data_IF_456586365477
#
_entry.id   IF_456586365477
#
_cell.length_a   1.000
_cell.length_b   1.000
_cell.length_c   1.000
_cell.angle_alpha   90.00
_cell.angle_beta   90.00
_cell.angle_gamma   90.00
#
_symmetry.space_group_name_H-M   'P 1'
#
loop_
_entity.id
_entity.type
_entity.pdbx_description
1 polymer ?
#
# COMPACT_ATOMS: atom_id res chain seq x y z
N UNK A 1 -5.23 -3.29 16.72
CA UNK A 1 -4.50 -4.45 16.46
C UNK A 1 -3.89 -4.55 15.03
N UNK A 2 -2.57 -4.91 14.76
CA UNK A 2 -1.68 -5.65 13.71
C UNK A 2 -2.34 -6.08 12.99
N UNK A 3 -2.67 -6.57 11.36
CA UNK A 3 -3.19 -7.26 10.67
C UNK A 3 -2.13 -6.88 9.87
N UNK A 4 -1.21 -8.71 9.67
CA UNK A 4 -0.54 -8.54 8.33
C UNK A 4 -1.80 -8.46 7.09
N UNK A 5 -1.14 -7.93 5.44
CA UNK A 5 -2.41 -8.05 4.33
C UNK A 5 -1.75 -9.23 3.93
N UNK A 6 -1.90 -10.48 3.87
CA UNK A 6 -2.18 -11.39 2.61
C UNK A 6 -3.02 -11.42 1.57
N UNK A 7 -3.82 -10.73 1.90
CA UNK A 7 -5.32 -10.86 1.04
C UNK A 7 -4.58 -10.15 -0.71
N UNK A 8 -3.52 -9.51 -0.84
CA UNK A 8 -2.94 -9.57 -2.78
C UNK A 8 -2.51 -10.69 -2.77
N UNK A 9 -1.97 -11.71 -2.16
CA UNK A 9 -1.42 -13.01 -2.59
C UNK A 9 -2.62 -14.01 -3.23
N UNK A 10 -3.77 -13.54 -2.68
CA UNK A 10 -5.03 -14.72 -3.40
C UNK A 10 -6.16 -13.91 -4.49
N UNK A 11 -5.90 -14.55 -5.50
CA UNK A 11 -6.93 -13.71 -6.63
C UNK A 11 -8.61 -13.66 -5.95
N UNK A 12 -8.61 -12.55 -5.66
CA UNK A 12 -9.98 -12.24 -5.36
C UNK A 12 -11.72 -12.54 -6.51
N UNK A 13 -12.27 -13.12 -6.28
CA UNK A 13 -13.58 -13.21 -7.04
C UNK A 13 -14.08 -12.22 -7.90
N UNK A 14 -14.12 -10.90 -7.54
CA UNK A 14 -14.14 -10.04 -8.23
C UNK A 14 -12.53 -8.81 -8.38
N UNK A 15 -11.72 -9.92 -9.14
CA UNK A 15 -10.82 -9.08 -9.38
C UNK A 15 -10.78 -7.88 -10.98
N UNK A 16 -10.48 -6.74 -10.56
CA UNK A 16 -10.84 -5.76 -12.18
C UNK A 16 -9.94 -6.23 -13.12
N UNK A 17 -9.11 -6.71 -13.13
CA UNK A 17 -8.26 -7.68 -13.84
C UNK A 17 -8.56 -8.67 -14.72
N UNK A 18 -9.24 -9.38 -13.58
CA UNK A 18 -9.91 -10.51 -14.37
C UNK A 18 -11.47 -9.95 -15.14
N UNK A 19 -11.92 -9.19 -15.42
CA UNK A 19 -12.80 -8.29 -15.95
C UNK A 19 -12.27 -7.58 -17.92
N UNK A 20 -10.68 -7.34 -17.22
CA UNK A 20 -10.28 -6.91 -18.78
C UNK A 20 -10.02 -7.65 -19.92
N UNK A 21 -10.34 -6.91 -20.79
CA UNK A 21 -9.50 -7.59 -22.47
C UNK A 21 -8.23 -8.46 -21.68
N UNK A 22 -7.25 -9.19 -22.39
CA UNK A 22 -6.68 -9.55 -22.02
C UNK A 22 -5.31 -8.79 -22.63
N UNK A 23 -5.28 -8.09 -23.92
CA UNK A 23 -4.71 -7.35 -24.42
C UNK A 23 -4.55 -6.24 -22.92
N UNK A 24 -5.33 -5.72 -22.59
CA UNK A 24 -5.22 -4.79 -21.85
C UNK A 24 -4.86 -5.14 -20.45
N UNK A 25 -5.05 -6.14 -20.07
CA UNK A 25 -4.53 -6.86 -18.72
C UNK A 25 -2.87 -6.86 -18.97
N UNK A 26 -2.38 -7.68 -20.32
CA UNK A 26 -1.22 -7.55 -20.16
C UNK A 26 -0.56 -6.36 -20.11
N UNK A 27 -0.97 -5.39 -20.57
CA UNK A 27 -0.52 -3.72 -20.81
C UNK A 27 -0.42 -3.69 -19.69
N UNK A 28 -1.18 -3.48 -18.96
CA UNK A 28 -1.26 -2.98 -17.02
C UNK A 28 -0.50 -3.72 -16.26
N UNK A 29 -0.16 -5.58 -16.32
CA UNK A 29 1.03 -6.21 -15.93
C UNK A 29 2.25 -5.84 -16.31
N UNK A 30 2.51 -5.31 -17.47
CA UNK A 30 3.75 -4.81 -18.28
C UNK A 30 3.63 -3.56 -17.80
N UNK A 31 3.08 -2.90 -17.70
CA UNK A 31 3.76 -1.31 -17.09
C UNK A 31 3.98 -1.36 -15.83
N UNK A 32 4.66 -0.22 -15.38
CA UNK A 32 5.20 0.23 -14.21
C UNK A 32 4.36 -0.02 -13.37
N UNK A 33 3.50 -0.47 -13.05
CA UNK A 33 2.92 -0.90 -12.01
C UNK A 33 2.95 -2.06 -11.83
N UNK A 34 2.82 -3.02 -12.37
CA UNK A 34 3.11 -4.43 -12.52
C UNK A 34 4.81 -4.88 -11.93
N UNK A 35 5.47 -3.37 -12.32
CA UNK A 35 7.04 -3.48 -12.22
C UNK A 35 6.63 -3.24 -10.34
N UNK A 36 6.22 -2.48 -10.05
CA UNK A 36 6.08 -1.87 -8.79
C UNK A 36 5.29 -2.86 -7.88
N UNK A 37 4.38 -3.36 -8.12
CA UNK A 37 3.49 -4.04 -7.60
C UNK A 37 4.37 -5.51 -7.04
N UNK A 38 5.32 -5.82 -7.79
CA UNK A 38 5.81 -7.37 -7.98
C UNK A 38 7.71 -6.59 -7.22
N UNK A 39 8.18 -5.93 -6.97
CA UNK A 39 9.49 -5.76 -7.19
C UNK A 39 9.48 -4.45 -5.61
N UNK A 40 7.98 -3.96 -5.72
CA UNK A 40 8.30 -3.15 -4.40
C UNK A 40 7.10 -3.33 -3.24
N UNK A 41 6.05 -3.88 -3.81
CA UNK A 41 4.83 -3.60 -2.91
C UNK A 41 4.82 -4.79 -2.28
N UNK A 42 4.75 -6.01 -2.92
CA UNK A 42 5.22 -7.32 -2.35
C UNK A 42 6.43 -7.79 -1.34
N UNK A 43 7.16 -6.66 -1.32
CA UNK A 43 8.79 -6.95 -0.57
C UNK A 43 8.27 -6.22 0.70
N UNK A 44 7.21 -5.43 0.98
CA UNK A 44 6.97 -4.37 2.32
C UNK A 44 6.99 -5.37 3.51
N UNK A 45 8.15 -5.13 4.00
CA UNK A 45 8.16 -5.77 5.47
C UNK A 45 7.00 -5.64 6.21
N UNK A 46 5.76 -5.56 6.36
CA UNK A 46 4.73 -4.94 7.26
C UNK A 46 4.90 -5.57 8.62
N UNK A 47 5.93 -6.54 8.50
CA UNK A 47 5.88 -7.16 10.15
C UNK A 47 6.63 -5.78 10.81
N UNK A 48 7.82 -5.32 10.62
CA UNK A 48 8.38 -4.32 10.94
C UNK A 48 7.56 -2.94 11.59
N UNK A 49 6.61 -2.67 10.83
CA UNK A 49 5.59 -1.87 11.93
C UNK A 49 4.51 -2.46 12.29
N UNK A 50 4.72 -3.83 13.03
CA UNK A 50 3.99 -4.40 14.11
C UNK A 50 3.88 -3.86 15.47
N UNK A 51 4.62 -2.80 15.65
CA UNK A 51 5.07 -2.21 16.67
C UNK A 51 4.46 -0.90 17.12
N UNK A 52 4.37 -0.22 16.03
CA UNK A 52 3.15 0.79 15.65
C UNK A 52 1.59 0.94 16.18
N UNK A 53 0.97 -0.66 16.18
CA UNK A 53 -0.23 -0.60 16.76
C UNK A 53 -0.33 -1.53 17.94
N UNK A 54 -1.91 -1.37 18.71
CA UNK A 54 -1.62 -1.78 19.63
C UNK A 54 -2.17 -3.56 19.76
N UNK A 55 -1.36 -3.86 21.22
CA UNK A 55 -1.93 -5.79 21.16
C UNK A 55 -3.00 -5.82 21.81
N UNK A 56 -3.89 -5.19 22.14
CA UNK A 56 -4.73 -4.93 22.62
C UNK A 56 -6.43 -5.20 21.17
N UNK A 57 -7.23 -6.20 21.53
CA UNK A 57 -8.26 -6.40 20.69
C UNK A 57 -9.36 -4.63 20.31
N UNK A 58 -8.98 -4.99 18.88
CA UNK A 58 -9.44 -2.84 18.08
C UNK A 58 -9.61 -3.52 16.95
N UNK A 59 -10.20 -2.63 16.22
CA UNK A 59 -10.21 -2.57 14.50
C UNK A 59 -9.06 -2.80 14.01
N UNK A 60 -9.16 -3.71 13.32
CA UNK A 60 -7.86 -3.94 12.28
C UNK A 60 -7.46 -2.53 11.51
N UNK A 61 -6.15 -2.61 11.67
CA UNK A 61 -5.46 -1.72 10.48
C UNK A 61 -6.22 -2.01 9.61
N UNK A 62 -5.51 -0.63 8.95
CA UNK A 62 -5.62 -0.74 7.02
C UNK A 62 -3.83 -1.33 6.87
N UNK A 63 -4.04 -2.26 5.68
CA UNK A 63 -2.66 -2.90 5.03
C UNK A 63 -1.65 -2.01 5.03
N UNK A 64 -0.83 -2.54 5.86
CA UNK A 64 0.89 -1.15 6.00
C UNK A 64 1.30 -0.97 4.57
N UNK A 65 1.46 -2.37 4.11
CA UNK A 65 1.87 -2.42 2.54
C UNK A 65 1.21 -1.30 1.72
N UNK A 66 -0.21 -0.85 1.48
CA UNK A 66 -0.67 -0.13 0.72
C UNK A 66 -0.76 1.59 1.50
N UNK A 67 -0.21 1.65 2.61
CA UNK A 67 0.11 2.87 3.18
C UNK A 67 1.70 3.42 2.87
N UNK A 68 2.06 2.37 3.01
CA UNK A 68 3.90 2.70 2.63
C UNK A 68 4.44 2.63 0.90
N UNK A 69 3.61 1.78 0.53
CA UNK A 69 3.08 2.00 -0.85
C UNK A 69 2.65 2.86 -1.71
N UNK A 70 1.43 3.57 -1.18
CA UNK A 70 1.03 4.58 -1.66
C UNK A 70 1.82 6.34 -1.27
N UNK A 71 2.74 5.97 -0.16
CA UNK A 71 3.24 7.25 0.40
C UNK A 71 4.44 7.09 -0.96
N UNK A 72 5.06 6.05 -0.97
CA UNK A 72 6.25 6.00 -2.45
C UNK A 72 5.46 6.29 -3.63
N UNK A 73 4.94 5.71 -3.55
CA UNK A 73 3.99 6.44 -5.40
C UNK A 73 3.88 8.19 -5.10
N UNK A 74 3.18 8.67 -3.94
CA UNK A 74 3.00 9.72 -3.71
C UNK A 74 4.43 11.18 -3.89
N UNK A 75 5.17 10.11 -3.43
CA UNK A 75 6.66 10.79 -3.19
C UNK A 75 7.72 10.67 -4.15
N UNK A 76 7.18 9.77 -4.99
CA UNK A 76 7.60 9.23 -6.46
C UNK A 76 7.28 9.63 -7.42
N UNK A 77 5.95 10.24 -7.65
CA UNK A 77 5.21 11.16 -8.81
C UNK A 77 5.20 12.69 -8.36
N UNK A 78 5.45 12.81 -7.09
CA UNK A 78 5.20 13.93 -6.62
C UNK A 78 3.56 14.52 -6.33
N UNK A 79 3.10 13.60 -6.07
CA UNK A 79 1.60 14.03 -5.28
C UNK A 79 1.14 14.72 -4.27
N UNK A 80 0.00 15.73 -4.21
CA UNK A 80 -0.03 15.80 -3.13
C UNK A 80 -1.23 14.63 -2.43
N UNK A 81 -1.74 14.97 -1.10
CA UNK A 81 -2.02 14.14 -0.75
C UNK A 81 -3.53 13.48 -1.33
N UNK A 82 -4.07 14.85 -1.50
CA UNK A 82 -5.47 14.70 -2.02
C UNK A 82 -5.47 14.08 -3.58
N UNK A 83 -4.33 14.11 -4.33
CA UNK A 83 -4.24 13.54 -5.83
C UNK A 83 -3.90 12.15 -5.45
N UNK A 84 -3.02 11.38 -4.24
CA UNK A 84 -3.16 10.53 -3.69
C UNK A 84 -4.89 9.66 -3.63
N UNK A 85 -5.56 10.27 -2.66
CA UNK A 85 -7.00 9.90 -2.62
C UNK A 85 -7.67 9.64 -4.26
N UNK A 86 -7.40 10.74 -4.86
CA UNK A 86 -8.13 10.52 -5.98
C UNK A 86 -7.24 8.96 -7.13
N UNK A 87 -6.14 9.36 -7.11
CA UNK A 87 -5.28 7.57 -7.69
C UNK A 87 -5.78 6.56 -6.94
N UNK A 88 -6.12 6.04 -5.57
CA UNK A 88 -6.23 5.41 -5.09
C UNK A 88 -7.85 4.70 -5.67
N UNK A 89 -9.07 5.97 -5.87
CA UNK A 89 -10.23 5.95 -5.83
C UNK A 89 -10.57 5.67 -7.14
N UNK A 90 -10.15 6.09 -8.24
CA UNK A 90 -9.81 5.94 -9.58
C UNK A 90 -9.01 5.70 -10.73
N UNK A 91 -8.02 5.47 -10.22
CA UNK A 91 -6.71 5.13 -11.10
C UNK A 91 -6.43 3.68 -10.98
N UNK A 92 -6.69 2.55 -11.74
CA UNK A 92 -6.94 1.36 -12.33
C UNK A 92 -4.99 1.08 -12.39
N UNK A 93 -3.95 1.62 -12.71
CA UNK A 93 -2.63 1.47 -12.45
C UNK A 93 -2.19 1.42 -10.92
N UNK A 94 -2.59 2.69 -10.51
CA UNK A 94 -2.27 2.64 -8.99
C UNK A 94 -3.20 2.24 -8.12
N UNK A 95 -4.36 1.24 -8.55
CA UNK A 95 -5.10 0.16 -7.71
C UNK A 95 -4.21 -1.16 -7.82
N UNK A 96 -4.18 -1.44 -8.53
CA UNK A 96 -3.38 -2.20 -8.85
C UNK A 96 -1.79 -2.85 -8.58
N UNK A 97 -0.99 -1.34 -8.45
CA UNK A 97 0.12 -1.06 -7.82
C UNK A 97 0.01 -1.76 -6.62
N UNK A 98 -0.94 -1.01 -5.70
CA UNK A 98 -1.12 -1.43 -4.50
C UNK A 98 -2.05 -2.55 -4.13
N UNK A 99 -2.24 -3.89 -4.87
CA UNK A 99 -3.50 -4.55 -4.93
C UNK A 99 -4.57 -4.65 -4.48
N UNK A 100 -5.16 -3.36 -5.13
CA UNK A 100 -6.48 -2.76 -4.81
C UNK A 100 -6.93 -3.19 -5.84
N UNK A 101 -7.01 -4.42 -6.17
CA UNK A 101 -7.60 -5.46 -7.23
C UNK A 101 -9.28 -5.18 -7.51
N UNK A 102 -10.14 -5.28 -6.21
CA UNK A 102 -11.21 -5.11 -6.14
C UNK A 102 -11.87 -3.55 -6.18
N UNK A 103 -12.69 -3.07 -7.56
CA UNK A 103 -13.38 -1.70 -7.21
C UNK A 103 -14.19 -1.62 -6.86
N UNK A 104 -15.35 -2.65 -5.76
CA UNK A 104 -16.01 -2.33 -4.72
C UNK A 104 -15.76 -2.43 -3.60
N UNK A 105 -13.91 -2.38 -3.03
CA UNK A 105 -13.45 -2.67 -1.68
C UNK A 105 -12.69 -1.18 -1.51
N UNK A 106 -13.59 -0.57 -0.29
CA UNK A 106 -12.52 0.43 0.55
C UNK A 106 -11.38 0.93 0.24
N UNK A 107 -11.25 1.91 -0.36
CA UNK A 107 -9.48 2.67 -0.04
C UNK A 107 -9.30 2.94 1.41
N UNK A 108 -8.24 3.74 2.02
CA UNK A 108 -7.72 3.75 3.16
C UNK A 108 -7.67 5.17 2.32
N UNK A 109 -8.13 5.87 3.61
CA UNK A 109 -8.88 7.34 3.33
C UNK A 109 -7.03 8.41 4.40
N UNK A 110 -7.22 9.65 3.54
CA UNK A 110 -6.11 10.33 3.70
C UNK A 110 -6.02 10.49 5.66
N UNK A 111 -6.91 10.47 6.07
CA UNK A 111 -6.54 10.61 7.64
C UNK A 111 -5.68 9.16 8.02
N UNK A 112 -6.13 8.00 7.52
CA UNK A 112 -5.40 6.76 7.66
C UNK A 112 -4.16 7.11 7.27
N UNK A 113 -3.66 7.51 6.16
CA UNK A 113 -2.40 7.84 5.79
C UNK A 113 -2.05 8.47 6.95
N UNK A 114 -2.08 9.97 7.10
CA UNK A 114 -1.73 10.83 8.01
C UNK A 114 -1.04 10.30 9.35
N UNK A 115 -2.27 9.25 9.75
CA UNK A 115 -2.20 8.92 11.47
C UNK A 115 -0.85 7.09 11.41
N UNK A 116 -1.08 6.66 10.18
CA UNK A 116 0.20 6.27 9.55
C UNK A 116 1.56 6.76 9.72
N UNK A 117 1.80 8.25 9.09
CA UNK A 117 2.95 8.90 9.23
C UNK A 117 2.94 9.35 10.60
N UNK A 118 2.39 9.66 11.44
CA UNK A 118 2.20 10.26 12.57
C UNK A 118 3.13 9.29 13.25
N UNK A 119 2.40 7.82 13.69
CA UNK A 119 3.03 6.94 14.22
C UNK A 119 4.53 6.60 13.65
N UNK A 120 4.75 6.61 12.83
CA UNK A 120 6.10 6.21 12.30
C UNK A 120 7.07 7.41 13.07
N UNK A 121 6.59 8.80 12.60
CA UNK A 121 7.26 9.96 12.97
C UNK A 121 7.42 9.99 15.01
N UNK A 122 6.27 9.52 15.39
CA UNK A 122 6.57 9.60 16.72
C UNK A 122 7.35 8.21 17.33
N UNK A 123 8.03 6.99 16.84
CA UNK A 123 8.46 5.89 16.93
C UNK A 123 10.01 6.56 16.33
N UNK A 124 10.30 7.48 15.45
CA UNK A 124 11.18 7.69 14.85
C UNK A 124 12.09 8.18 16.21
N UNK A 125 11.20 9.72 16.37
CA UNK A 125 11.48 10.11 17.46
C UNK A 125 11.82 10.11 18.75
N UNK A 126 11.11 8.88 19.10
CA UNK A 126 11.41 7.71 20.52
C UNK A 126 12.26 7.09 20.54
N UNK A 127 13.08 6.01 19.74
CA UNK A 127 13.79 4.91 19.39
C UNK A 127 14.47 5.56 18.63
N UNK A 128 15.20 6.78 17.79
CA UNK A 128 15.64 7.16 16.46
C UNK A 128 15.80 6.10 15.45
N UNK A 129 14.96 4.89 15.81
CA UNK A 129 14.43 3.92 14.45
C UNK A 129 14.10 4.81 13.09
N UNK A 130 14.01 4.93 11.80
CA UNK A 130 13.25 5.26 10.70
C UNK A 130 12.80 4.30 10.14
N UNK A 131 11.79 3.61 10.13
CA UNK A 131 11.04 2.37 9.83
C UNK A 131 10.95 2.42 8.29
N UNK A 132 10.81 3.60 7.38
CA UNK A 132 10.91 3.50 5.83
C UNK A 132 12.58 3.15 5.63
N UNK A 133 13.60 3.65 6.54
CA UNK A 133 15.43 3.17 5.51
C UNK A 133 15.23 1.56 5.44
N UNK A 134 14.62 1.31 6.27
CA UNK A 134 14.61 -0.93 6.73
C UNK A 134 13.95 -0.87 5.16
N UNK A 135 12.71 -0.62 4.69
CA UNK A 135 12.12 -0.50 3.99
C UNK A 135 12.82 -0.16 2.32
N UNK A 136 13.54 0.50 2.07
CA UNK A 136 14.13 1.08 1.17
C UNK A 136 15.41 -0.28 1.06
N UNK A 137 16.18 -0.47 2.27
CA UNK A 137 17.52 -1.99 2.45
C UNK A 137 16.95 -2.92 2.00
N UNK A 138 15.39 -3.16 2.30
CA UNK A 138 15.27 -4.58 1.85
C UNK A 138 14.51 -4.32 0.00
N UNK A 139 14.85 -3.54 -0.75
CA UNK A 139 13.86 -3.11 -1.91
C UNK A 139 15.35 -2.60 -2.82
N UNK A 140 16.37 -2.23 -2.34
CA UNK A 140 17.44 -1.97 -3.47
C UNK A 140 18.85 -2.85 -2.93
#
# INVERSE_FOLDING_TARGET
>A
MFRKNNQHQQPKFFNSDLLMPDKMRQQLHDSWAGVFRTEVFRRIPEGRFALLYSETDSRPNAPVNVLVGGDMLKDGFGWTDEELERHLQFDLQTRYALGLDDLSQNVPTLRTFQNHRRRVREHAETTGENLYEVVFGVIT
#
